data_IF_088258546472
#
_entry.id   IF_088258546472
#
_cell.length_a   1.000
_cell.length_b   1.000
_cell.length_c   1.000
_cell.angle_alpha   90.00
_cell.angle_beta   90.00
_cell.angle_gamma   90.00
#
_symmetry.space_group_name_H-M   'P 1'
#
loop_
_entity.id
_entity.type
_entity.pdbx_description
1 polymer ?
#
# COMPACT_ATOMS: atom_id res chain seq x y z
N UNK A 1 -15.87 25.07 20.77
CA UNK A 1 -16.60 24.23 19.40
C UNK A 1 -15.58 25.27 18.41
N UNK A 2 -15.16 24.26 17.60
CA UNK A 2 -14.65 25.20 16.53
C UNK A 2 -15.47 26.11 15.50
N UNK A 3 -15.82 27.27 15.03
CA UNK A 3 -16.27 28.21 14.22
C UNK A 3 -16.04 28.60 13.07
N UNK A 4 -16.77 28.19 11.88
CA UNK A 4 -16.00 28.27 10.80
C UNK A 4 -16.33 29.84 9.41
N UNK A 5 -16.14 30.57 9.41
CA UNK A 5 -16.53 31.36 8.30
C UNK A 5 -16.61 31.54 7.14
N UNK A 6 -17.65 31.09 6.22
CA UNK A 6 -17.38 30.73 4.85
C UNK A 6 -18.32 32.09 3.87
N UNK A 7 -17.95 32.20 2.57
CA UNK A 7 -18.55 33.43 1.90
C UNK A 7 -18.66 32.64 0.92
N UNK A 8 -20.14 32.79 0.80
CA UNK A 8 -21.03 32.15 -0.71
C UNK A 8 -21.82 32.81 -1.25
N UNK A 9 -21.40 32.89 -2.50
CA UNK A 9 -22.23 34.11 -3.40
C UNK A 9 -22.51 35.40 -2.94
N UNK A 10 -21.34 36.45 -2.39
CA UNK A 10 -21.28 37.86 -1.61
C UNK A 10 -22.19 38.14 -0.50
N UNK A 11 -22.04 36.28 0.04
CA UNK A 11 -22.70 36.33 1.52
C UNK A 11 -21.96 35.65 2.86
N UNK A 12 -21.57 36.20 4.39
CA UNK A 12 -21.09 35.62 4.58
C UNK A 12 -21.99 34.61 5.78
N UNK A 13 -21.40 33.59 6.17
CA UNK A 13 -21.92 32.25 6.48
C UNK A 13 -20.93 32.08 7.85
N UNK A 14 -22.09 31.68 9.09
CA UNK A 14 -20.71 30.85 10.38
C UNK A 14 -21.88 29.84 10.60
N UNK A 15 -20.35 28.93 10.51
CA UNK A 15 -20.89 27.63 11.08
C UNK A 15 -20.10 27.04 12.09
N UNK A 16 -20.90 26.28 12.83
CA UNK A 16 -20.20 25.62 14.04
C UNK A 16 -19.90 24.15 13.32
N UNK A 17 -18.57 23.80 13.39
CA UNK A 17 -17.99 22.78 12.96
C UNK A 17 -17.07 21.83 13.62
N UNK A 18 -16.98 20.02 13.32
CA UNK A 18 -16.24 19.37 14.28
C UNK A 18 -14.85 19.62 13.80
N UNK A 19 -13.94 19.47 15.26
CA UNK A 19 -12.64 19.44 15.08
C UNK A 19 -12.25 18.61 13.99
N UNK A 20 -11.41 19.23 13.02
CA UNK A 20 -10.57 19.27 11.96
C UNK A 20 -11.41 19.07 10.57
N UNK A 21 -12.89 19.42 10.79
CA UNK A 21 -13.49 19.49 9.63
C UNK A 21 -13.51 21.17 9.01
N UNK A 22 -12.90 21.64 9.44
CA UNK A 22 -12.78 23.17 9.22
C UNK A 22 -12.47 23.56 7.83
N UNK A 23 -11.46 22.67 7.58
CA UNK A 23 -10.86 22.68 5.32
C UNK A 23 -11.87 21.96 4.90
N UNK A 24 -12.37 20.89 5.25
CA UNK A 24 -13.78 20.48 4.15
C UNK A 24 -14.71 21.42 3.84
N UNK A 25 -15.03 21.64 5.30
CA UNK A 25 -16.26 22.75 5.25
C UNK A 25 -16.00 24.22 3.78
N UNK A 26 -14.49 24.64 4.14
CA UNK A 26 -14.34 25.72 3.39
C UNK A 26 -14.23 25.42 1.93
N UNK A 27 -13.99 24.31 1.55
CA UNK A 27 -13.68 23.53 0.32
C UNK A 27 -15.28 23.49 -0.24
N UNK A 28 -16.51 23.12 0.94
CA UNK A 28 -17.49 22.87 0.19
C UNK A 28 -18.07 23.94 -0.19
N UNK A 29 -18.13 24.94 0.81
CA UNK A 29 -18.29 26.42 0.26
C UNK A 29 -17.80 26.99 -0.72
N UNK A 30 -16.53 26.68 -1.44
CA UNK A 30 -16.06 27.11 -2.48
C UNK A 30 -16.53 26.24 -4.22
N UNK A 31 -16.95 25.04 -3.61
CA UNK A 31 -17.84 24.39 -4.61
C UNK A 31 -18.94 25.26 -5.06
N UNK A 32 -19.49 25.33 -4.05
CA UNK A 32 -21.05 26.09 -4.10
C UNK A 32 -21.13 27.46 -4.71
N UNK A 33 -19.60 28.11 -3.97
CA UNK A 33 -19.73 29.84 -4.92
C UNK A 33 -19.50 29.90 -6.38
N UNK A 34 -18.63 28.95 -6.57
CA UNK A 34 -18.13 28.30 -8.18
C UNK A 34 -19.74 28.18 -8.69
N UNK A 35 -20.62 26.50 -8.35
CA UNK A 35 -21.42 26.47 -9.53
C UNK A 35 -22.44 27.46 -9.13
N UNK A 36 -22.89 28.53 -7.86
CA UNK A 36 -24.07 29.60 -8.07
C UNK A 36 -23.10 30.92 -9.21
N UNK A 37 -21.98 31.07 -9.29
CA UNK A 37 -21.42 31.88 -10.70
C UNK A 37 -21.26 31.28 -11.26
N UNK A 38 -21.45 29.92 -12.21
CA UNK A 38 -21.41 29.18 -13.59
C UNK A 38 -23.07 29.38 -13.83
N UNK A 39 -23.96 29.20 -13.11
CA UNK A 39 -25.44 29.15 -13.61
C UNK A 39 -25.93 30.87 -13.18
N UNK A 40 -25.15 31.69 -12.54
CA UNK A 40 -25.44 32.90 -12.95
C UNK A 40 -24.92 33.42 -14.94
N UNK A 41 -23.70 33.31 -14.94
CA UNK A 41 -22.65 33.25 -16.12
C UNK A 41 -23.79 32.65 -17.08
N UNK A 42 -24.51 31.72 -16.90
CA UNK A 42 -24.97 31.01 -17.56
C UNK A 42 -26.46 31.41 -18.77
N UNK A 43 -26.78 32.93 -17.67
CA UNK A 43 -27.96 33.58 -17.86
C UNK A 43 -29.35 32.97 -18.29
N UNK A 44 -29.69 31.82 -17.42
CA UNK A 44 -30.93 31.01 -17.36
C UNK A 44 -31.85 31.31 -16.36
N UNK A 45 -31.26 31.89 -15.27
CA UNK A 45 -31.59 32.01 -13.98
C UNK A 45 -31.17 33.35 -13.59
N UNK A 46 -32.19 34.38 -13.41
CA UNK A 46 -32.21 35.80 -12.81
C UNK A 46 -31.85 35.67 -10.91
N UNK A 47 -32.96 34.79 -10.42
CA UNK A 47 -33.58 34.86 -9.11
C UNK A 47 -32.14 34.19 -8.00
N UNK A 48 -31.78 34.74 -7.45
CA UNK A 48 -30.82 34.09 -6.58
C UNK A 48 -31.44 33.24 -5.66
N UNK A 49 -32.02 33.06 -5.23
CA UNK A 49 -32.81 31.93 -4.51
C UNK A 49 -32.90 30.48 -5.51
N UNK A 50 -33.34 30.35 -6.76
CA UNK A 50 -32.95 29.44 -7.65
C UNK A 50 -32.06 29.50 -8.41
N UNK A 51 -30.98 30.24 -8.26
CA UNK A 51 -29.53 30.07 -8.62
C UNK A 51 -29.25 28.35 -7.66
N UNK A 52 -29.38 29.25 -6.02
CA UNK A 52 -29.14 28.28 -4.99
C UNK A 52 -29.78 27.16 -4.92
N UNK A 53 -30.65 26.82 -5.35
CA UNK A 53 -31.15 25.34 -5.48
C UNK A 53 -30.60 24.30 -6.23
N UNK A 54 -30.84 25.58 -7.70
CA UNK A 54 -29.80 24.73 -9.06
C UNK A 54 -28.34 24.35 -9.01
N UNK A 55 -27.75 25.21 -7.77
CA UNK A 55 -26.25 24.86 -7.38
C UNK A 55 -26.52 23.47 -6.81
N UNK A 56 -27.24 23.91 -5.21
CA UNK A 56 -27.23 22.78 -4.52
C UNK A 56 -27.67 21.43 -5.34
N UNK A 57 -28.57 21.02 -5.95
CA UNK A 57 -28.70 19.94 -7.38
C UNK A 57 -27.71 19.64 -8.08
N UNK A 58 -26.90 20.37 -8.26
CA UNK A 58 -25.80 19.97 -9.34
C UNK A 58 -24.62 19.52 -8.38
N UNK A 59 -24.86 19.56 -6.96
CA UNK A 59 -23.62 19.61 -5.92
C UNK A 59 -24.00 18.16 -5.49
N UNK A 60 -25.00 17.95 -4.81
CA UNK A 60 -25.53 16.55 -5.02
C UNK A 60 -25.71 15.39 -5.75
N UNK A 61 -25.91 16.14 -7.13
CA UNK A 61 -25.89 15.01 -8.27
C UNK A 61 -24.60 14.99 -8.78
N UNK A 62 -23.73 15.86 -8.70
CA UNK A 62 -22.18 15.46 -8.66
C UNK A 62 -21.46 14.41 -7.63
N UNK A 63 -21.98 14.67 -6.44
CA UNK A 63 -21.34 13.88 -5.46
C UNK A 63 -22.05 12.12 -5.88
N UNK A 64 -23.22 12.39 -5.41
CA UNK A 64 -23.76 10.53 -5.75
C UNK A 64 -23.34 10.37 -7.08
N UNK A 65 -23.54 10.52 -8.10
CA UNK A 65 -22.43 9.92 -9.24
C UNK A 65 -21.03 9.55 -8.68
N UNK A 66 -20.10 10.38 -8.20
CA UNK A 66 -18.45 9.89 -8.20
C UNK A 66 -19.03 8.96 -7.52
N UNK A 67 -20.25 8.87 -6.45
CA UNK A 67 -19.98 7.80 -4.93
C UNK A 67 -20.42 6.58 -6.08
N UNK A 68 -21.69 6.50 -7.09
CA UNK A 68 -21.62 5.74 -8.23
C UNK A 68 -20.45 5.12 -8.50
N UNK A 69 -19.85 6.36 -9.50
CA UNK A 69 -18.40 5.84 -10.46
C UNK A 69 -17.70 5.04 -9.28
N UNK A 70 -16.96 5.79 -8.25
CA UNK A 70 -16.46 5.00 -7.42
C UNK A 70 -16.63 3.60 -7.09
N UNK A 71 -18.04 3.01 -6.57
CA UNK A 71 -18.55 2.01 -5.90
C UNK A 71 -18.09 0.79 -7.62
N UNK A 72 -18.43 1.49 -8.86
CA UNK A 72 -18.98 0.62 -10.03
C UNK A 72 -17.08 0.18 -10.32
N UNK A 73 -16.23 1.29 -10.27
CA UNK A 73 -15.01 0.84 -10.46
C UNK A 73 -13.85 -0.01 -9.69
N UNK A 74 -14.69 0.34 -8.08
CA UNK A 74 -14.19 -0.85 -7.01
C UNK A 74 -14.72 -1.70 -7.26
N UNK A 75 -16.01 -1.93 -7.83
CA UNK A 75 -16.55 -3.71 -7.67
C UNK A 75 -15.68 -4.24 -9.02
N UNK A 76 -15.47 -3.43 -10.14
CA UNK A 76 -15.09 -4.10 -11.91
C UNK A 76 -13.62 -4.22 -11.00
N UNK A 77 -12.67 -3.26 -10.22
CA UNK A 77 -11.24 -3.83 -9.54
C UNK A 77 -11.50 -5.32 -9.00
N UNK A 78 -12.34 -5.15 -7.78
CA UNK A 78 -12.30 -6.69 -6.79
C UNK A 78 -13.00 -7.88 -7.12
N UNK A 79 -13.68 -7.83 -8.62
CA UNK A 79 -13.98 -8.95 -9.47
C UNK A 79 -12.94 -9.12 -10.25
N UNK A 80 -12.14 -8.00 -10.98
CA UNK A 80 -10.74 -8.62 -11.52
C UNK A 80 -9.64 -9.29 -10.66
N UNK A 81 -9.15 -8.76 -9.45
CA UNK A 81 -8.90 -9.25 -8.54
C UNK A 81 -9.14 -10.58 -7.91
N UNK A 82 -10.05 -11.07 -7.99
CA UNK A 82 -10.98 -11.90 -7.33
C UNK A 82 -10.47 -13.32 -8.59
N UNK A 83 -10.89 -12.95 -9.67
CA UNK A 83 -10.70 -13.73 -10.82
C UNK A 83 -8.59 -14.46 -10.87
N UNK A 84 -8.36 -13.25 -10.18
CA UNK A 84 -6.88 -13.76 -10.34
C UNK A 84 -6.74 -14.37 -9.51
N UNK A 85 -6.76 -13.81 -8.15
CA UNK A 85 -6.88 -15.46 -6.92
C UNK A 85 -6.93 -16.15 -7.33
N UNK A 86 -8.24 -16.54 -8.47
CA UNK A 86 -9.15 -17.79 -8.26
C UNK A 86 -7.69 -18.39 -9.27
N UNK A 87 -7.34 -17.38 -10.37
CA UNK A 87 -6.45 -18.37 -11.43
C UNK A 87 -5.06 -19.10 -10.36
N UNK A 88 -4.49 -18.01 -9.64
CA UNK A 88 -2.88 -17.90 -9.11
C UNK A 88 -3.37 -19.35 -8.01
N UNK A 89 -4.63 -19.62 -7.22
CA UNK A 89 -4.89 -20.47 -6.36
C UNK A 89 -5.24 -21.86 -7.84
N UNK A 90 -5.50 -21.91 -8.45
CA UNK A 90 -5.65 -23.06 -9.37
C UNK A 90 -4.23 -23.12 -9.97
N UNK A 91 -3.29 -22.61 -10.45
CA UNK A 91 -2.08 -22.51 -10.21
C UNK A 91 -0.92 -23.69 -9.11
N UNK A 92 -1.57 -23.05 -8.39
CA UNK A 92 -0.63 -23.71 -7.18
C UNK A 92 -1.23 -24.74 -6.61
N UNK A 93 -2.27 -25.35 -6.35
CA UNK A 93 -2.99 -26.51 -6.49
C UNK A 93 -2.27 -27.30 -7.88
N UNK A 94 -2.26 -26.74 -8.66
CA UNK A 94 -1.69 -28.00 -10.30
C UNK A 94 -0.03 -27.79 -9.68
N UNK A 95 0.90 -26.56 -9.24
CA UNK A 95 2.11 -27.57 -8.77
C UNK A 95 2.34 -28.08 -8.04
N UNK A 96 0.96 -27.98 -6.97
CA UNK A 96 1.34 -28.89 -5.92
C UNK A 96 1.11 -30.51 -5.77
N UNK A 97 0.11 -30.54 -6.96
CA UNK A 97 -0.39 -31.59 -7.13
C UNK A 97 0.62 -32.55 -8.21
N UNK A 98 1.39 -32.08 -8.90
CA UNK A 98 2.51 -32.05 -9.67
C UNK A 98 3.48 -32.81 -8.21
N UNK A 99 4.20 -34.24 -9.27
CA UNK A 99 4.56 -34.40 -7.70
C UNK A 99 6.34 -34.10 -7.95
N UNK A 100 7.09 -33.24 -7.58
CA UNK A 100 8.35 -33.10 -7.49
C UNK A 100 9.43 -34.02 -8.17
N UNK A 101 9.49 -33.63 -9.28
CA UNK A 101 10.48 -34.19 -9.99
C UNK A 101 11.56 -34.88 -8.73
N UNK A 102 11.50 -36.09 -8.57
CA UNK A 102 11.97 -36.70 -7.11
C UNK A 102 13.65 -35.81 -7.48
N UNK A 103 14.13 -35.26 -6.42
CA UNK A 103 15.51 -34.72 -6.89
C UNK A 103 16.33 -35.96 -6.59
N UNK A 104 16.93 -36.05 -8.03
CA UNK A 104 17.64 -37.12 -7.66
C UNK A 104 18.65 -36.78 -6.77
N UNK A 105 18.81 -37.71 -5.90
CA UNK A 105 19.35 -37.46 -4.34
C UNK A 105 20.75 -36.84 -4.39
N UNK A 106 20.46 -35.48 -4.25
CA UNK A 106 21.70 -34.19 -3.90
C UNK A 106 22.65 -35.27 -3.44
N UNK A 107 23.61 -35.77 -3.64
CA UNK A 107 24.91 -36.26 -3.03
C UNK A 107 25.00 -35.36 -1.94
N UNK A 108 25.05 -35.52 -0.83
CA UNK A 108 25.26 -34.52 0.08
C UNK A 108 26.74 -35.32 0.40
N UNK A 109 27.51 -35.21 -0.63
CA UNK A 109 29.18 -35.46 -0.09
C UNK A 109 29.31 -35.06 1.32
N UNK A 110 29.23 -36.06 2.25
CA UNK A 110 29.48 -35.43 3.38
C UNK A 110 30.87 -35.85 3.42
N UNK A 111 31.66 -34.40 4.35
CA UNK A 111 32.72 -33.97 4.22
C UNK A 111 33.80 -35.44 3.55
N UNK A 112 34.62 -35.42 2.54
CA UNK A 112 35.17 -36.39 1.97
C UNK A 112 36.21 -37.33 2.91
N UNK A 113 36.30 -38.62 3.06
CA UNK A 113 37.52 -38.86 3.74
C UNK A 113 38.48 -38.42 3.90
N UNK A 114 39.39 -37.66 2.79
CA UNK A 114 39.93 -37.54 2.73
C UNK A 114 40.40 -35.95 3.14
N UNK A 115 38.94 -34.90 3.25
CA UNK A 115 38.97 -33.42 4.01
C UNK A 115 39.18 -34.06 5.81
N UNK A 116 38.57 -35.36 6.20
CA UNK A 116 38.62 -35.37 7.30
C UNK A 116 40.02 -36.10 7.68
N UNK A 117 40.43 -36.54 7.11
CA UNK A 117 41.89 -37.00 7.22
C UNK A 117 42.91 -36.08 7.09
N UNK A 118 43.09 -34.92 6.40
CA UNK A 118 43.65 -33.74 6.09
C UNK A 118 43.89 -32.90 7.62
N UNK A 119 42.34 -33.05 8.10
CA UNK A 119 41.96 -32.33 9.55
C UNK A 119 43.39 -32.84 10.61
N UNK A 120 42.87 -34.21 10.99
CA UNK A 120 43.47 -34.98 11.66
C UNK A 120 45.25 -34.46 11.38
N UNK A 121 45.17 -35.05 10.37
CA UNK A 121 47.02 -34.72 10.10
C UNK A 121 47.69 -33.26 10.32
N UNK A 122 46.61 -32.25 10.01
CA UNK A 122 47.11 -31.01 10.64
C UNK A 122 47.03 -30.95 11.79
N UNK A 123 45.96 -31.63 12.92
CA UNK A 123 45.81 -31.26 13.99
C UNK A 123 47.19 -31.68 14.85
N UNK A 124 48.22 -32.93 14.45
CA UNK A 124 49.11 -33.31 14.82
C UNK A 124 50.31 -32.96 14.38
N UNK A 125 50.20 -32.28 13.74
CA UNK A 125 51.19 -31.20 13.18
C UNK A 125 51.53 -29.93 13.54
N UNK A 126 50.45 -29.63 14.11
CA UNK A 126 50.31 -28.17 15.33
C UNK A 126 50.90 -28.97 16.88
N UNK A 127 50.52 -29.82 17.32
CA UNK A 127 50.49 -30.45 18.68
C UNK A 127 52.27 -30.65 18.52
N UNK A 128 52.72 -31.36 17.58
CA UNK A 128 54.36 -31.40 17.20
C UNK A 128 55.29 -30.07 17.10
N UNK A 129 54.74 -29.03 16.46
CA UNK A 129 55.43 -28.11 16.17
C UNK A 129 55.26 -26.99 17.54
N UNK A 130 54.32 -27.01 18.80
CA UNK A 130 54.29 -26.50 19.63
C UNK A 130 54.97 -27.42 21.10
N UNK A 131 54.81 -28.66 20.68
CA UNK A 131 56.34 -29.08 21.50
C UNK A 131 57.53 -29.40 21.28
N UNK A 132 57.95 -29.31 19.95
CA UNK A 132 59.16 -28.70 19.74
C UNK A 132 59.71 -27.36 20.04
N UNK A 133 58.91 -26.36 19.85
CA UNK A 133 59.03 -25.07 20.10
C UNK A 133 59.32 -24.72 21.86
N UNK A 134 58.36 -25.72 22.63
CA UNK A 134 58.52 -25.58 24.20
C UNK A 134 59.77 -26.02 24.36
N UNK A 135 60.37 -27.22 24.01
CA UNK A 135 61.53 -27.87 24.04
C UNK A 135 62.77 -26.96 23.76
N UNK A 136 62.29 -25.98 22.87
CA UNK A 136 63.99 -25.30 22.55
C UNK A 136 63.54 -23.97 23.34
N UNK A 137 62.72 -23.21 24.10
CA UNK A 137 62.17 -22.33 25.05
C UNK A 137 63.13 -22.84 26.12
N UNK A 138 63.15 -24.24 26.27
CA UNK A 138 63.82 -24.92 27.66
C UNK A 138 65.36 -24.64 28.04
N UNK A 139 66.05 -24.24 26.42
CA UNK A 139 67.78 -24.33 26.82
C UNK A 139 67.99 -22.74 26.49
N UNK A 140 67.58 -21.54 27.45
CA UNK A 140 67.87 -20.73 27.58
C UNK A 140 67.74 -19.47 28.73
#
# INVERSE_FOLDING_TARGET
MPEVTVNIYSRSYRLAVSTGEEALIQRCADIVDKQMKAIREGGKVINQDQIAVLAALEVAYEANKNVQKNSTDAQRSAAEKDAEIARLKARIAELESRPAPVAAPLQASGPDAETTEAIERLCRQCEQAIYANMSRGAVL
#
